data_IF_267286901821
#
_entry.id   IF_267286901821
#
_cell.length_a   1.000
_cell.length_b   1.000
_cell.length_c   1.000
_cell.angle_alpha   90.00
_cell.angle_beta   90.00
_cell.angle_gamma   90.00
#
_symmetry.space_group_name_H-M   'P 1'
#
loop_
_entity.id
_entity.type
_entity.pdbx_description
1 polymer ?
#
# COMPACT_ATOMS: atom_id res chain seq x y z
N UNK A 1 8.06 2.42 -1.23
CA UNK A 1 7.18 3.74 -1.83
C UNK A 1 6.45 3.34 -3.07
N UNK A 2 5.10 3.65 -3.19
CA UNK A 2 5.04 3.65 -4.77
C UNK A 2 5.18 4.55 -5.70
N UNK A 3 5.41 4.07 -6.95
CA UNK A 3 6.26 5.06 -8.36
C UNK A 3 5.29 6.15 -8.18
N UNK A 4 4.10 6.56 -8.41
CA UNK A 4 3.69 7.95 -8.33
C UNK A 4 4.16 8.67 -7.41
N UNK A 5 3.96 8.58 -5.95
CA UNK A 5 4.58 9.33 -4.64
C UNK A 5 5.94 9.48 -4.90
N UNK A 6 6.79 8.37 -5.62
CA UNK A 6 8.04 8.68 -5.63
C UNK A 6 8.56 10.10 -6.73
N UNK A 7 7.37 9.41 -8.10
CA UNK A 7 7.79 10.90 -9.32
C UNK A 7 7.31 12.04 -8.62
N UNK A 8 6.37 12.24 -7.70
CA UNK A 8 5.47 13.56 -6.91
C UNK A 8 6.78 13.89 -6.38
N UNK A 9 7.45 12.88 -5.60
CA UNK A 9 8.26 13.88 -4.73
C UNK A 9 9.74 14.23 -5.32
N UNK A 10 10.06 13.55 -6.59
CA UNK A 10 11.49 14.04 -7.31
C UNK A 10 10.34 15.24 -8.01
N UNK A 11 9.80 15.55 -8.13
CA UNK A 11 9.33 16.29 -9.23
C UNK A 11 9.04 17.93 -8.42
N UNK A 12 8.66 17.86 -7.06
CA UNK A 12 8.25 18.84 -6.21
C UNK A 12 8.00 18.66 -4.48
N UNK A 13 8.99 17.41 -4.14
CA UNK A 13 9.36 17.04 -2.87
C UNK A 13 10.16 18.22 -2.39
N UNK A 14 9.85 18.64 -1.23
CA UNK A 14 10.76 19.59 -0.33
C UNK A 14 11.34 18.50 1.08
N UNK A 15 12.74 18.61 1.17
CA UNK A 15 13.39 17.59 2.03
C UNK A 15 13.83 18.77 3.15
N UNK A 16 13.21 18.60 4.77
CA UNK A 16 13.22 19.96 5.38
C UNK A 16 13.59 18.51 7.04
N UNK A 17 14.83 18.01 6.72
CA UNK A 17 14.92 17.11 7.62
C UNK A 17 13.78 16.28 8.43
N UNK A 18 14.55 15.95 9.79
CA UNK A 18 13.93 15.29 10.99
C UNK A 18 12.59 15.77 11.11
N UNK A 19 11.24 15.68 10.73
CA UNK A 19 10.02 16.06 10.86
C UNK A 19 9.64 15.03 12.04
N UNK A 20 9.24 13.78 11.95
CA UNK A 20 9.23 12.74 13.13
C UNK A 20 9.42 12.53 14.32
N UNK A 21 10.74 13.02 14.27
CA UNK A 21 11.21 13.03 16.20
C UNK A 21 11.42 13.93 16.69
N UNK A 22 10.12 13.56 17.81
CA UNK A 22 9.52 14.59 18.96
C UNK A 22 8.23 15.24 18.05
N UNK A 23 7.81 14.90 17.35
CA UNK A 23 6.11 14.53 16.57
C UNK A 23 5.30 13.73 17.01
N UNK A 24 5.31 12.81 18.17
CA UNK A 24 4.67 11.83 18.39
C UNK A 24 3.32 12.15 19.30
N UNK A 25 4.12 13.27 20.51
CA UNK A 25 2.60 13.77 20.92
C UNK A 25 1.69 14.74 20.40
N UNK A 26 1.75 14.97 19.34
CA UNK A 26 0.63 15.65 18.12
C UNK A 26 0.01 14.80 17.27
N UNK A 27 0.93 13.73 17.01
CA UNK A 27 0.27 12.50 16.37
C UNK A 27 -0.64 11.66 17.16
N UNK A 28 -0.35 11.49 18.34
CA UNK A 28 -1.17 10.95 19.43
C UNK A 28 -2.48 11.66 19.84
N UNK A 29 -2.15 12.89 19.52
CA UNK A 29 -3.19 13.86 19.66
C UNK A 29 -4.59 13.96 18.34
N UNK A 30 -3.94 13.46 17.04
CA UNK A 30 -4.68 13.57 15.92
C UNK A 30 -5.71 12.31 16.53
N UNK A 31 -4.65 11.32 16.91
CA UNK A 31 -5.59 9.83 17.00
C UNK A 31 -6.71 9.81 17.94
N UNK A 32 -7.07 10.44 19.12
CA UNK A 32 -7.46 10.83 20.04
C UNK A 32 -8.48 11.79 19.63
N UNK A 33 -8.17 12.92 18.41
CA UNK A 33 -9.16 13.59 17.76
C UNK A 33 -10.12 12.87 16.51
N UNK A 34 -9.58 11.82 16.15
CA UNK A 34 -10.42 10.87 15.10
C UNK A 34 -11.30 9.60 16.16
N UNK A 35 -10.91 9.25 17.51
CA UNK A 35 -11.97 8.56 17.98
C UNK A 35 -13.22 9.56 18.72
N UNK A 36 -12.85 10.82 19.08
CA UNK A 36 -13.81 11.73 19.36
C UNK A 36 -15.19 11.80 18.45
N UNK A 37 -14.82 11.60 16.71
CA UNK A 37 -15.53 11.39 15.68
C UNK A 37 -16.11 10.56 15.57
N UNK A 38 -15.66 9.49 16.12
CA UNK A 38 -16.24 7.63 15.59
C UNK A 38 -15.12 7.19 15.14
N UNK A 39 -14.42 7.25 15.06
CA UNK A 39 -13.21 6.96 13.91
C UNK A 39 -12.72 5.56 14.83
N UNK A 40 -12.98 4.39 14.55
CA UNK A 40 -11.65 3.61 15.68
C UNK A 40 -10.71 3.00 14.74
N UNK A 41 -9.78 3.30 15.09
CA UNK A 41 -7.93 2.65 14.53
C UNK A 41 -7.95 1.31 14.42
N UNK A 42 -8.15 0.74 15.47
CA UNK A 42 -7.81 -1.14 15.64
C UNK A 42 -9.37 -1.37 14.25
N UNK A 43 -10.35 -0.97 14.05
CA UNK A 43 -11.44 -1.17 13.03
C UNK A 43 -10.14 -0.92 11.57
N UNK A 44 -9.99 0.10 11.63
CA UNK A 44 -9.33 0.90 10.05
C UNK A 44 -8.30 -0.12 9.89
N UNK A 45 -7.28 -0.63 10.77
CA UNK A 45 -5.91 -1.29 10.42
C UNK A 45 -6.27 -2.69 10.45
N UNK A 46 -7.31 -2.87 11.40
CA UNK A 46 -7.99 -4.84 10.77
C UNK A 46 -8.77 -4.67 9.33
N UNK A 47 -9.79 -3.41 8.86
CA UNK A 47 -10.38 -3.64 7.45
C UNK A 47 -8.78 -3.70 6.42
N UNK A 48 -7.83 -2.82 6.81
CA UNK A 48 -6.80 -2.72 6.04
C UNK A 48 -6.00 -3.91 5.65
N UNK A 49 -6.11 -4.44 7.09
CA UNK A 49 -5.16 -5.97 6.85
C UNK A 49 -5.84 -6.85 5.96
N UNK A 50 -7.53 -6.95 5.82
CA UNK A 50 -8.04 -7.69 5.15
C UNK A 50 -8.74 -8.23 4.11
N UNK A 51 -7.91 -6.15 3.61
CA UNK A 51 -8.19 -6.23 2.10
C UNK A 51 -7.16 -6.45 1.89
N UNK A 52 -6.04 -5.93 2.41
CA UNK A 52 -5.12 -6.15 1.59
C UNK A 52 -4.66 -7.59 1.36
N UNK A 53 -4.63 -8.46 2.09
CA UNK A 53 -4.70 -10.48 1.74
C UNK A 53 -5.85 -10.08 0.57
N UNK A 54 -6.85 -10.23 0.53
CA UNK A 54 -7.92 -9.87 -0.61
C UNK A 54 -6.91 -9.86 -1.53
N UNK A 55 -6.37 -8.50 -2.09
CA UNK A 55 -5.67 -8.11 -3.12
C UNK A 55 -4.26 -8.44 -3.34
N UNK A 56 -3.51 -9.35 -2.69
CA UNK A 56 -2.46 -10.27 -2.57
C UNK A 56 -2.96 -11.78 -3.49
N UNK A 57 -4.35 -12.12 -3.06
CA UNK A 57 -5.16 -13.13 -3.50
C UNK A 57 -5.10 -13.22 -4.48
N UNK A 58 -6.00 -11.93 -5.05
CA UNK A 58 -6.09 -11.90 -6.37
C UNK A 58 -4.95 -11.47 -7.45
N UNK A 59 -4.11 -10.99 -6.61
CA UNK A 59 -2.92 -10.74 -7.59
C UNK A 59 -1.98 -12.10 -7.81
N UNK A 60 -1.93 -12.81 -6.81
CA UNK A 60 -1.99 -14.15 -7.39
C UNK A 60 -2.15 -14.94 -8.27
N UNK A 61 -3.69 -14.86 -8.36
CA UNK A 61 -4.28 -15.48 -9.29
C UNK A 61 -4.10 -15.17 -10.73
N UNK A 62 -4.32 -13.71 -10.68
CA UNK A 62 -3.95 -12.83 -11.95
C UNK A 62 -2.62 -13.15 -12.81
N UNK A 63 -1.70 -13.21 -11.65
CA UNK A 63 -0.12 -14.12 -12.24
C UNK A 63 0.21 -15.28 -12.53
N UNK A 64 -1.07 -15.86 -11.89
CA UNK A 64 -0.92 -17.23 -12.40
C UNK A 64 -1.53 -17.13 -13.99
N UNK A 65 -2.44 -17.00 -13.86
CA UNK A 65 -3.20 -16.82 -15.31
C UNK A 65 -2.62 -16.18 -16.47
N UNK A 66 -1.65 -15.08 -16.14
CA UNK A 66 -0.57 -14.67 -17.18
C UNK A 66 -0.11 -15.59 -17.57
N UNK A 67 0.88 -16.40 -16.67
CA UNK A 67 1.71 -17.00 -16.58
C UNK A 67 1.03 -18.32 -17.46
N UNK A 68 0.31 -18.75 -17.15
CA UNK A 68 -0.44 -20.08 -18.11
C UNK A 68 -0.67 -19.66 -19.40
N UNK A 69 -1.15 -18.07 -19.61
CA UNK A 69 -1.35 -17.76 -20.91
C UNK A 69 -0.24 -17.92 -21.93
N UNK A 70 0.77 -17.33 -21.24
CA UNK A 70 1.84 -17.02 -21.93
C UNK A 70 2.72 -18.70 -21.96
N UNK A 71 2.35 -19.38 -21.19
CA UNK A 71 2.99 -20.76 -21.45
C UNK A 71 2.07 -21.29 -22.95
N UNK A 72 0.78 -21.32 -22.79
CA UNK A 72 0.00 -21.90 -24.25
C UNK A 72 0.47 -21.32 -25.33
N UNK A 73 0.88 -20.16 -25.70
CA UNK A 73 0.94 -18.89 -26.52
C UNK A 73 2.25 -19.53 -26.84
N UNK A 74 3.48 -20.22 -25.69
CA UNK A 74 5.00 -20.06 -26.08
C UNK A 74 5.27 -21.33 -27.68
N UNK A 75 6.18 -20.54 -28.52
CA UNK A 75 5.96 -21.84 -29.83
C UNK A 75 6.85 -23.14 -28.69
N UNK A 76 6.19 -24.16 -29.64
CA UNK A 76 6.51 -25.68 -29.31
C UNK A 76 8.34 -25.64 -28.90
N UNK A 77 8.96 -25.28 -30.71
CA UNK A 77 10.17 -25.28 -30.48
C UNK A 77 11.18 -24.31 -29.37
N UNK A 78 10.06 -23.54 -28.37
CA UNK A 78 11.00 -22.92 -27.18
C UNK A 78 10.71 -24.10 -26.17
N UNK A 79 10.11 -25.20 -25.56
CA UNK A 79 10.13 -25.98 -24.80
C UNK A 79 10.82 -27.10 -24.16
#
# INVERSE_FOLDING_TARGET
>A
MPEKTLEATFDHGVVTGDTITGAYAEAHAVFDDLATVGVDFDDVTAVLESEGVEKFIASWHELQATVAEALAQAPEAAR
#
